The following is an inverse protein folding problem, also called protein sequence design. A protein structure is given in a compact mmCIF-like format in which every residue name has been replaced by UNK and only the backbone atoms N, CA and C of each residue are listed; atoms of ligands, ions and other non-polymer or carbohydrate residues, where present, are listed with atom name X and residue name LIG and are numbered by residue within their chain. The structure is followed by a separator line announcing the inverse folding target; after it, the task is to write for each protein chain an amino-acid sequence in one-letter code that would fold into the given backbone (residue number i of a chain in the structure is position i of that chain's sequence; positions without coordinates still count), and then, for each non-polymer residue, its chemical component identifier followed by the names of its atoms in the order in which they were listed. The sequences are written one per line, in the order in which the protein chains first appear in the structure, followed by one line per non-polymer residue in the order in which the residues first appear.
data_IF_185806337929
#
_entry.id   IF_185806337929
#
_cell.length_a   1.000
_cell.length_b   1.000
_cell.length_c   1.000
_cell.angle_alpha   90.00
_cell.angle_beta   90.00
_cell.angle_gamma   90.00
#
_symmetry.space_group_name_H-M   'P 1'
#
loop_
_entity.id
_entity.type
_entity.pdbx_description
1 polymer ?
#
# COMPACT_ATOMS: atom_id res chain seq x y z
N UNK A 1 24.79 15.64 -5.80
CA UNK A 1 26.09 14.59 -5.09
C UNK A 1 26.57 14.74 -3.94
N UNK A 2 26.04 14.22 -2.50
CA UNK A 2 26.40 14.24 -1.25
C UNK A 2 27.17 12.81 -1.30
N UNK A 3 28.27 12.94 -0.99
CA UNK A 3 28.91 11.06 -0.19
C UNK A 3 29.79 11.63 0.70
N UNK A 4 29.65 10.37 2.05
CA UNK A 4 30.18 10.24 3.46
C UNK A 4 30.75 9.08 2.89
N UNK A 5 31.69 8.81 3.65
CA UNK A 5 32.42 7.31 3.42
C UNK A 5 31.60 6.12 3.73
N UNK A 6 30.87 5.42 2.17
CA UNK A 6 30.59 4.32 2.27
C UNK A 6 29.01 4.55 2.10
N UNK A 7 28.82 6.25 1.61
CA UNK A 7 27.12 6.45 1.71
C UNK A 7 27.41 7.29 0.44
N UNK A 8 26.73 6.76 -1.00
CA UNK A 8 26.51 7.59 -1.65
C UNK A 8 25.17 8.06 -2.06
N UNK A 9 24.03 9.29 -1.88
CA UNK A 9 23.00 9.85 -2.49
C UNK A 9 22.95 9.73 -3.28
N UNK A 10 21.92 9.37 -4.51
CA UNK A 10 21.32 9.09 -5.69
C UNK A 10 20.00 10.29 -5.10
N UNK A 11 19.66 11.47 -5.94
CA UNK A 11 18.30 11.51 -6.80
C UNK A 11 18.03 10.90 -7.71
N UNK A 12 16.82 10.61 -7.71
CA UNK A 12 15.96 10.46 -9.38
C UNK A 12 14.75 9.40 -9.38
N UNK A 13 14.45 8.85 -10.00
CA UNK A 13 13.27 8.20 -10.29
C UNK A 13 13.60 7.21 -10.71
N UNK A 14 13.45 5.18 -9.93
CA UNK A 14 13.98 4.40 -10.73
C UNK A 14 12.34 4.30 -11.80
N UNK A 15 13.48 3.48 -12.82
CA UNK A 15 12.16 3.22 -13.90
C UNK A 15 12.62 1.60 -13.76
N UNK A 16 13.36 0.84 -14.56
CA UNK A 16 13.59 -0.71 -14.35
C UNK A 16 14.69 -1.07 -13.61
N UNK A 17 14.34 -2.27 -13.36
CA UNK A 17 16.11 -3.15 -12.70
C UNK A 17 15.86 -4.45 -13.43
N UNK A 18 16.83 -4.96 -13.75
CA UNK A 18 17.44 -6.20 -14.90
C UNK A 18 18.41 -6.94 -14.14
N UNK A 19 18.45 -8.32 -14.44
CA UNK A 19 19.64 -8.79 -13.96
C UNK A 19 21.18 -8.96 -15.35
N UNK A 20 22.08 -8.33 -14.73
CA UNK A 20 23.07 -8.86 -15.68
C UNK A 20 23.63 -10.35 -16.14
N UNK A 21 24.47 -10.80 -17.39
CA UNK A 21 25.10 -12.09 -17.19
C UNK A 21 25.84 -12.37 -16.21
N UNK A 22 26.71 -11.06 -15.35
CA UNK A 22 26.88 -11.58 -14.22
C UNK A 22 26.30 -11.76 -12.67
N UNK A 23 25.06 -12.02 -12.76
CA UNK A 23 23.84 -11.98 -11.64
C UNK A 23 24.34 -10.69 -10.54
N UNK A 24 24.27 -9.78 -11.19
CA UNK A 24 24.17 -8.33 -10.58
C UNK A 24 23.15 -7.70 -10.67
N UNK A 25 22.63 -6.63 -10.19
CA UNK A 25 21.54 -5.75 -11.22
C UNK A 25 21.97 -4.25 -11.44
N UNK A 26 21.54 -4.48 -12.91
CA UNK A 26 21.24 -3.08 -13.48
C UNK A 26 20.20 -2.22 -13.03
N UNK A 27 20.61 -1.52 -12.64
CA UNK A 27 18.92 -0.51 -12.32
C UNK A 27 19.00 1.05 -13.29
N UNK A 28 18.35 1.16 -13.34
CA UNK A 28 17.62 2.09 -14.41
C UNK A 28 17.18 3.05 -13.90
N UNK A 29 17.73 4.51 -13.97
CA UNK A 29 16.83 6.00 -13.02
C UNK A 29 17.03 7.20 -13.80
N UNK A 30 15.89 7.89 -13.29
CA UNK A 30 15.96 9.24 -14.42
C UNK A 30 16.24 10.21 -13.28
N UNK A 31 17.14 11.19 -13.76
CA UNK A 31 17.85 12.73 -12.72
C UNK A 31 16.95 13.86 -14.06
N UNK A 32 16.29 14.76 -13.68
CA UNK A 32 15.52 15.74 -14.90
C UNK A 32 15.38 15.10 -16.22
N UNK A 33 14.93 13.77 -16.41
CA UNK A 33 14.22 13.57 -17.60
C UNK A 33 15.62 12.68 -18.71
N UNK A 34 16.89 12.72 -18.04
CA UNK A 34 18.14 11.92 -18.61
C UNK A 34 18.45 10.66 -17.39
N UNK A 35 18.17 9.59 -18.31
CA UNK A 35 18.53 8.20 -17.89
C UNK A 35 20.41 7.80 -17.19
N UNK A 36 19.77 7.26 -16.45
CA UNK A 36 21.18 6.80 -15.67
C UNK A 36 21.60 5.60 -15.31
N UNK A 37 22.44 4.62 -15.19
CA UNK A 37 22.55 3.24 -14.58
C UNK A 37 23.76 3.08 -13.64
N UNK A 38 23.25 2.49 -12.85
CA UNK A 38 24.09 1.89 -11.73
C UNK A 38 24.03 0.30 -11.26
N UNK A 39 24.93 -0.42 -11.17
CA UNK A 39 25.45 -1.40 -11.48
C UNK A 39 25.44 -1.88 -9.63
N UNK A 40 24.85 -3.25 -9.03
CA UNK A 40 24.72 -3.12 -7.64
C UNK A 40 24.33 -4.92 -7.47
N UNK A 41 25.30 -5.22 -6.53
CA UNK A 41 25.18 -6.61 -5.62
C UNK A 41 23.46 -7.12 -5.40
N UNK A 42 22.95 -5.69 -4.51
CA UNK A 42 22.07 -6.42 -3.76
C UNK A 42 20.84 -5.09 -4.03
N UNK A 43 19.59 -5.27 -3.72
CA UNK A 43 18.40 -4.62 -3.69
C UNK A 43 17.45 -4.14 -2.62
N UNK A 44 17.43 -3.46 -2.09
CA UNK A 44 15.96 -3.35 -0.75
C UNK A 44 15.32 -2.51 -0.75
N UNK A 45 14.21 -3.06 -1.09
CA UNK A 45 13.14 -2.23 -1.40
C UNK A 45 11.99 -1.79 -0.10
N UNK A 46 12.18 -0.19 -0.53
CA UNK A 46 11.93 0.74 0.66
C UNK A 46 10.85 1.80 0.40
N UNK A 47 9.73 1.58 -0.92
CA UNK A 47 9.40 2.38 -1.60
C UNK A 47 7.70 2.11 -0.92
N UNK A 48 7.93 1.83 0.45
CA UNK A 48 6.10 1.81 1.02
C UNK A 48 5.36 0.75 0.41
N UNK A 49 4.47 0.36 1.04
CA UNK A 49 3.06 -0.36 0.27
C UNK A 49 2.74 0.06 -0.45
N UNK A 50 1.67 -0.69 -1.28
CA UNK A 50 1.00 -0.04 -2.35
C UNK A 50 -0.28 -0.05 -1.78
N UNK A 51 -0.35 1.03 -1.85
CA UNK A 51 -1.94 1.98 -1.23
C UNK A 51 -3.26 1.64 -2.47
N UNK A 52 -3.30 1.50 -3.11
CA UNK A 52 -3.80 0.81 -4.35
C UNK A 52 -3.94 -0.36 -4.62
N UNK A 53 -5.43 -0.68 -3.97
CA UNK A 53 -5.85 -2.40 -4.31
C UNK A 53 -5.66 -3.31 -5.42
N UNK A 54 -6.19 -1.91 -6.37
CA UNK A 54 -6.76 -2.66 -7.40
C UNK A 54 -5.38 -3.03 -8.42
N UNK A 55 -4.32 -2.81 -7.77
CA UNK A 55 -2.44 -3.14 -8.09
C UNK A 55 -2.10 -4.26 -7.30
N UNK A 56 -2.65 -4.51 -6.16
CA UNK A 56 -1.75 -5.63 -5.38
C UNK A 56 -2.37 -7.04 -5.83
N UNK A 57 -1.54 -7.71 -6.26
CA UNK A 57 -1.20 -8.98 -6.64
C UNK A 57 -1.37 -10.34 -6.05
N UNK A 58 -2.19 -9.87 -4.61
CA UNK A 58 -2.68 -11.24 -3.82
C UNK A 58 -4.11 -11.77 -4.23
N UNK A 59 -4.15 -13.19 -4.59
CA UNK A 59 -5.33 -14.10 -5.15
C UNK A 59 -6.48 -13.30 -4.11
N UNK A 60 -6.54 -13.45 -2.43
CA UNK A 60 -7.06 -12.73 -2.47
C UNK A 60 -8.02 -11.66 -2.79
N UNK A 61 -7.04 -10.35 -2.79
CA UNK A 61 -7.47 -9.15 -2.82
C UNK A 61 -8.23 -9.02 -4.65
N UNK A 62 -7.27 -9.73 -5.09
CA UNK A 62 -7.93 -10.43 -6.83
C UNK A 62 -9.71 -11.00 -7.07
N UNK A 63 -9.73 -11.36 -5.94
CA UNK A 63 -11.23 -11.92 -5.94
C UNK A 63 -12.35 -11.35 -5.40
N UNK A 64 -11.87 -10.55 -4.22
CA UNK A 64 -12.70 -10.22 -3.70
C UNK A 64 -12.57 -8.73 -4.37
N UNK A 65 -12.14 -7.92 -5.27
CA UNK A 65 -12.43 -6.74 -6.63
C UNK A 65 -13.15 -7.60 -7.69
N UNK A 66 -12.92 -8.69 -8.04
CA UNK A 66 -13.44 -9.42 -8.89
C UNK A 66 -15.06 -9.94 -8.74
N UNK A 67 -15.16 -9.62 -7.81
CA UNK A 67 -16.62 -10.38 -6.85
C UNK A 67 -17.27 -9.25 -6.41
N UNK A 68 -16.87 -7.64 -6.71
CA UNK A 68 -17.47 -6.42 -6.01
C UNK A 68 -17.46 -6.79 -4.66
N UNK A 69 -17.12 -7.48 -3.67
CA UNK A 69 -16.70 -7.56 -2.62
C UNK A 69 -16.28 -6.15 -1.85
N UNK A 70 -15.24 -5.68 -2.60
CA UNK A 70 -14.52 -4.17 -2.26
C UNK A 70 -14.04 -4.11 -3.05
N UNK A 71 -14.43 -2.32 -3.00
CA UNK A 71 -13.69 -1.52 -4.28
C UNK A 71 -12.53 -0.25 -3.48
N UNK A 72 -11.54 0.33 -4.49
CA UNK A 72 -11.07 1.23 -3.91
C UNK A 72 -12.04 2.24 -3.62
N UNK A 73 -11.10 3.20 -2.80
CA UNK A 73 -11.80 4.55 -2.56
C UNK A 73 -11.19 5.50 -3.79
N UNK A 74 -12.45 6.68 -3.75
CA UNK A 74 -12.25 7.61 -5.21
C UNK A 74 -10.75 7.63 -5.79
N UNK A 75 -9.88 8.03 -4.49
CA UNK A 75 -8.14 8.20 -5.01
C UNK A 75 -7.37 7.59 -5.03
N UNK A 76 -7.89 5.88 -4.28
CA UNK A 76 -7.21 4.79 -4.78
C UNK A 76 -5.90 4.79 -3.76
N UNK A 77 -6.47 5.47 -2.46
CA UNK A 77 -5.70 5.77 -1.19
C UNK A 77 -5.71 4.60 -0.58
N UNK A 78 -6.61 3.60 -0.47
CA UNK A 78 -7.08 2.56 -0.13
C UNK A 78 -8.04 1.85 -0.39
N UNK A 79 -9.19 1.24 0.71
CA UNK A 79 -10.51 0.40 0.09
C UNK A 79 -11.20 1.42 0.62
N UNK A 80 -12.39 1.23 -0.19
CA UNK A 80 -13.69 2.35 0.10
C UNK A 80 -14.23 0.97 1.77
N UNK A 81 -14.93 2.30 2.27
CA UNK A 81 -15.06 2.32 3.55
C UNK A 81 -16.00 3.01 4.40
N UNK A 82 -16.70 3.03 5.20
CA UNK A 82 -16.97 3.59 6.44
C UNK A 82 -15.92 4.03 7.50
N UNK A 83 -15.98 5.42 8.27
CA UNK A 83 -14.85 5.62 9.38
C UNK A 83 -14.92 4.75 10.35
N UNK A 84 -15.88 3.75 10.57
CA UNK A 84 -16.07 2.37 11.36
C UNK A 84 -14.81 1.37 11.06
N UNK A 85 -14.81 1.09 9.51
CA UNK A 85 -13.90 0.23 8.78
C UNK A 85 -15.18 -0.60 8.37
N UNK A 86 -15.93 -0.66 8.02
CA UNK A 86 -17.07 -1.34 7.49
C UNK A 86 -16.76 -1.07 5.80
N UNK A 87 -16.47 -2.64 5.02
CA UNK A 87 -16.08 -2.08 3.89
C UNK A 87 -17.92 -1.57 2.81
N UNK A 88 -17.53 -0.96 1.75
CA UNK A 88 -18.45 -0.23 0.63
C UNK A 88 -17.97 -1.07 -0.31
N UNK A 89 -19.18 -2.06 -0.77
CA UNK A 89 -19.22 -3.38 -2.13
C UNK A 89 -19.19 -1.98 -3.65
N UNK A 90 -19.07 -2.60 -4.48
CA UNK A 90 -19.01 -2.28 -5.91
C UNK A 90 -20.44 -1.82 -5.94
N UNK A 91 -21.67 -2.18 -5.23
CA UNK A 91 -23.35 -1.43 -5.68
C UNK A 91 -23.21 -0.47 -4.33
N UNK A 92 -22.76 -0.19 -3.47
CA UNK A 92 -22.37 0.80 -2.40
C UNK A 92 -22.84 0.86 -1.40
N UNK A 93 -23.12 -0.74 -0.73
CA UNK A 93 -23.65 -1.11 0.06
C UNK A 93 -22.60 -1.35 1.58
N UNK A 94 -22.91 -1.04 2.29
CA UNK A 94 -21.97 -1.19 3.36
C UNK A 94 -22.17 -2.97 4.29
N UNK A 95 -20.90 -3.36 4.45
CA UNK A 95 -20.79 -4.85 4.84
C UNK A 95 -20.93 -4.77 6.65
N UNK A 96 -22.26 -5.73 6.77
CA UNK A 96 -22.32 -6.03 8.22
C UNK A 96 -20.75 -6.90 8.85
N UNK A 97 -20.22 -7.71 7.64
CA UNK A 97 -19.02 -8.98 8.12
C UNK A 97 -17.76 -8.52 7.70
N UNK A 98 -17.71 -7.54 7.10
CA UNK A 98 -16.54 -7.41 6.67
C UNK A 98 -16.05 -5.98 6.92
N UNK A 99 -14.89 -5.58 7.67
CA UNK A 99 -14.74 -4.29 7.79
C UNK A 99 -12.61 -4.69 7.32
N UNK A 100 -12.15 -3.20 7.86
CA UNK A 100 -10.89 -2.94 7.31
C UNK A 100 -10.18 -2.10 8.55
N UNK A 101 -9.00 -1.89 8.53
CA UNK A 101 -8.21 -1.26 9.87
C UNK A 101 -6.97 -0.62 8.88
N UNK A 102 -6.41 0.70 9.68
CA UNK A 102 -5.01 0.49 9.17
C UNK A 102 -5.01 1.46 7.89
N UNK A 103 -3.67 1.21 7.20
CA UNK A 103 -3.23 1.78 5.98
C UNK A 103 -4.36 1.52 4.63
N UNK A 104 -5.26 0.56 5.11
CA UNK A 104 -6.35 -0.24 4.08
C UNK A 104 -7.58 1.02 3.65
N UNK A 105 -7.43 2.10 5.60
CA UNK A 105 -8.58 3.17 5.71
C UNK A 105 -7.63 4.34 5.26
N UNK A 106 -6.48 4.95 4.67
CA UNK A 106 -5.95 5.60 4.50
C UNK A 106 -6.57 6.77 3.57
N UNK A 107 -7.66 6.22 2.14
CA UNK A 107 -8.52 7.19 1.74
C UNK A 107 -9.90 7.41 2.62
N UNK A 108 -9.84 7.30 3.99
CA UNK A 108 -11.40 7.72 4.36
C UNK A 108 -11.02 8.61 5.96
N UNK A 109 -9.28 8.41 6.03
CA UNK A 109 -8.94 8.66 7.72
C UNK A 109 -6.94 8.85 7.06
N UNK A 110 -6.89 9.82 6.75
CA UNK A 110 -5.18 10.41 6.04
C UNK A 110 -4.34 9.89 7.36
N UNK A 111 -4.69 10.46 8.73
CA UNK A 111 -3.14 9.47 9.40
C UNK A 111 -3.39 7.99 9.99
N UNK A 112 -4.58 7.53 9.43
CA UNK A 112 -4.30 5.80 9.69
C UNK A 112 -3.45 4.81 9.46
N UNK A 113 -1.82 5.15 9.36
CA UNK A 113 -0.73 4.31 9.19
C UNK A 113 -0.30 4.21 10.07
N UNK A 114 0.08 4.82 11.53
CA UNK A 114 0.91 3.89 12.77
C UNK A 114 -0.22 4.06 13.51
N UNK A 115 0.81 3.16 14.85
CA UNK A 115 0.76 2.09 15.85
C UNK A 115 -0.62 2.52 16.48
N UNK A 116 -0.66 3.75 16.81
CA UNK A 116 -1.47 4.48 18.02
C UNK A 116 -2.89 4.65 17.85
N UNK A 117 -3.10 4.65 16.38
CA UNK A 117 -4.26 4.98 15.77
C UNK A 117 -5.33 3.88 14.79
N UNK A 118 -4.18 2.67 14.98
CA UNK A 118 -4.48 1.22 14.49
C UNK A 118 -4.71 0.54 15.49
N UNK A 119 -4.24 0.74 16.88
CA UNK A 119 -5.20 0.13 17.93
C UNK A 119 -6.51 0.91 18.54
N UNK A 120 -6.47 2.27 18.26
CA UNK A 120 -8.03 2.98 18.70
C UNK A 120 -8.73 1.90 17.98
N UNK A 121 -8.51 2.03 16.09
CA UNK A 121 -9.29 1.92 15.44
C UNK A 121 -9.61 0.05 15.84
N UNK A 122 -8.72 -1.19 16.13
CA UNK A 122 -8.99 -2.17 16.51
C UNK A 122 -9.98 -2.15 17.61
N UNK A 123 -9.94 -1.60 18.86
CA UNK A 123 -10.34 -1.64 19.77
C UNK A 123 -11.92 -1.04 20.15
N UNK A 124 -11.97 -0.16 18.99
CA UNK A 124 -13.52 0.26 18.95
C UNK A 124 -14.32 -0.62 18.00
N UNK A 125 -13.59 -1.18 16.89
CA UNK A 125 -14.36 -2.14 16.00
C UNK A 125 -14.78 -3.41 16.83
N UNK A 126 -13.78 -3.82 18.10
CA UNK A 126 -13.85 -5.09 19.05
C UNK A 126 -15.26 -5.03 20.23
N UNK A 127 -15.16 -4.02 20.27
CA UNK A 127 -16.61 -3.35 21.02
C UNK A 127 -17.97 -3.23 19.88
N UNK A 128 -17.58 -2.94 18.80
CA UNK A 128 -18.93 -3.17 18.06
C UNK A 128 -19.38 -4.52 17.94
N UNK A 129 -18.46 -5.45 17.31
CA UNK A 129 -18.34 -6.74 17.49
C UNK A 129 -18.99 -7.32 18.35
N UNK A 130 -18.35 -7.00 19.10
CA UNK A 130 -18.79 -7.92 20.65
C UNK A 130 -20.41 -7.42 20.98
N UNK A 131 -20.72 -5.80 20.85
CA UNK A 131 -22.30 -5.36 20.77
C UNK A 131 -23.29 -5.81 20.36
N UNK A 132 -23.29 -6.71 18.94
CA UNK A 132 -23.68 -6.78 18.19
C UNK A 132 -24.15 -8.53 18.30
N UNK A 133 -23.61 -9.18 19.20
CA UNK A 133 -23.74 -10.77 19.71
C UNK A 133 -25.01 -10.71 21.06
N UNK A 134 -25.51 -9.64 21.50
CA UNK A 134 -26.33 -9.54 22.33
C UNK A 134 -27.82 -9.18 21.75
#
# INVERSE_FOLDING_TARGET
MKTEEGFELLSGRLKHISVTETGKFLVNYTVNGKQNYLEVDAIMNCIAAQANFSKIESPLVKNMMASGTIRCDALCLGLDALPNGAIIDAEGNTSDTIFTLGSALKGILWETTAIPEIRLQAKELGKMLTASEN
#
